data_IF_872381509523
#
_entry.id   IF_872381509523
#
_cell.length_a   1.000
_cell.length_b   1.000
_cell.length_c   1.000
_cell.angle_alpha   90.00
_cell.angle_beta   90.00
_cell.angle_gamma   90.00
#
_symmetry.space_group_name_H-M   'P 1'
#
loop_
_entity.id
_entity.type
_entity.pdbx_description
1 polymer ?
#
# COMPACT_ATOMS: atom_id res chain seq x y z
N UNK A 1 21.14 8.81 -4.10
CA UNK A 1 19.64 9.23 -3.29
C UNK A 1 20.11 8.82 -1.57
N UNK A 2 19.69 9.93 -1.10
CA UNK A 2 19.59 9.65 0.33
C UNK A 2 18.05 9.27 1.18
N UNK A 3 17.03 9.38 0.16
CA UNK A 3 16.00 8.80 0.36
C UNK A 3 15.27 7.88 0.01
N UNK A 4 14.48 7.17 -0.82
CA UNK A 4 13.86 6.44 -1.29
C UNK A 4 14.65 5.36 -1.86
N UNK A 5 15.71 6.00 -2.45
CA UNK A 5 16.65 5.00 -3.38
C UNK A 5 17.38 4.21 -3.03
N UNK A 6 18.05 4.61 -1.41
CA UNK A 6 18.85 3.82 -0.73
C UNK A 6 18.01 3.35 0.48
N UNK A 7 16.86 4.30 1.22
CA UNK A 7 16.17 3.02 2.60
C UNK A 7 15.29 1.80 1.63
N UNK A 8 14.78 2.75 0.93
CA UNK A 8 13.57 1.82 0.52
C UNK A 8 14.37 0.15 -0.55
N UNK A 9 14.79 0.98 -1.42
CA UNK A 9 15.93 -0.06 -2.10
C UNK A 9 16.22 -1.16 -0.56
N UNK A 10 16.83 -0.83 0.39
CA UNK A 10 17.72 -1.66 1.35
C UNK A 10 16.22 -2.72 1.81
N UNK A 11 14.94 -2.06 1.88
CA UNK A 11 13.50 -2.97 1.81
C UNK A 11 13.00 -4.05 0.79
N UNK A 12 13.50 -3.84 -0.18
CA UNK A 12 13.23 -5.01 -1.01
C UNK A 12 14.43 -5.59 -1.40
N UNK A 13 15.77 -5.46 -2.13
CA UNK A 13 16.89 -6.26 -1.60
C UNK A 13 18.10 -6.26 -0.72
N UNK A 14 17.85 -6.00 0.54
CA UNK A 14 18.33 -5.95 1.45
C UNK A 14 19.61 -4.65 2.03
N UNK A 15 20.33 -4.46 2.54
CA UNK A 15 20.91 -3.32 2.92
C UNK A 15 22.58 -3.81 2.68
N UNK A 16 22.85 -5.25 2.14
CA UNK A 16 24.01 -5.37 1.74
C UNK A 16 23.99 -5.10 -0.03
N UNK A 17 22.92 -5.67 -0.59
CA UNK A 17 22.99 -5.63 -2.27
C UNK A 17 22.49 -3.87 -2.08
N UNK A 18 21.63 -3.02 -1.56
CA UNK A 18 21.50 -2.22 -1.68
C UNK A 18 22.71 -1.22 -1.94
N UNK A 19 23.61 -0.97 -0.46
CA UNK A 19 24.84 -0.31 -0.36
C UNK A 19 25.99 -0.68 -1.95
N UNK A 20 25.63 -2.23 -2.11
CA UNK A 20 26.62 -2.66 -3.15
C UNK A 20 26.51 -1.80 -4.73
N UNK A 21 25.24 -1.58 -5.07
CA UNK A 21 24.59 -1.20 -6.11
C UNK A 21 24.81 0.54 -5.88
N UNK A 22 24.50 1.26 -4.89
CA UNK A 22 24.98 2.97 -4.50
C UNK A 22 26.86 3.06 -4.70
N UNK A 23 27.14 2.44 -3.95
CA UNK A 23 28.85 2.13 -3.85
C UNK A 23 29.44 2.31 -5.28
N UNK A 24 28.88 0.76 -6.12
CA UNK A 24 29.53 0.69 -7.39
C UNK A 24 28.70 0.62 -8.48
N UNK A 25 27.88 1.84 -8.89
CA UNK A 25 26.85 1.92 -10.00
C UNK A 25 26.96 1.07 -10.84
N UNK A 26 27.10 -0.60 -10.75
CA UNK A 26 27.32 -1.44 -11.90
C UNK A 26 26.05 -1.55 -12.39
N UNK A 27 26.00 -1.92 -13.28
CA UNK A 27 24.88 -2.49 -14.05
C UNK A 27 24.41 -3.93 -13.54
N UNK A 28 22.96 -4.09 -13.55
CA UNK A 28 22.70 -6.02 -13.39
C UNK A 28 21.74 -6.20 -14.68
N UNK A 29 21.63 -7.22 -14.91
CA UNK A 29 20.64 -7.62 -16.24
C UNK A 29 19.11 -8.21 -15.30
N UNK A 30 18.24 -8.61 -16.16
CA UNK A 30 16.87 -8.87 -15.65
C UNK A 30 17.00 -9.79 -14.76
N UNK A 31 17.46 -11.54 -14.82
CA UNK A 31 18.05 -12.35 -13.76
C UNK A 31 18.77 -12.01 -12.92
N UNK A 32 19.81 -11.24 -12.47
CA UNK A 32 20.54 -11.07 -11.30
C UNK A 32 19.35 -9.76 -10.47
N UNK A 33 18.38 -8.90 -11.08
CA UNK A 33 17.70 -7.84 -10.74
C UNK A 33 16.51 -9.15 -9.79
N UNK A 34 15.78 -9.86 -10.46
CA UNK A 34 15.29 -11.34 -10.23
C UNK A 34 15.49 -11.63 -8.96
N UNK A 35 16.59 -12.48 -9.07
CA UNK A 35 17.61 -13.23 -7.75
C UNK A 35 17.57 -12.05 -6.98
N UNK A 36 18.02 -11.35 -6.98
CA UNK A 36 18.26 -10.08 -5.70
C UNK A 36 16.49 -9.64 -5.14
N UNK A 37 15.54 -9.99 -5.46
CA UNK A 37 14.60 -9.69 -5.09
C UNK A 37 14.11 -8.31 -6.18
N UNK A 38 14.52 -7.55 -6.84
CA UNK A 38 14.10 -6.27 -7.11
C UNK A 38 13.33 -5.88 -7.89
N UNK A 39 13.23 -7.33 -9.49
CA UNK A 39 11.54 -7.35 -10.12
C UNK A 39 11.14 -8.80 -9.72
N UNK A 40 9.98 -8.90 -9.99
CA UNK A 40 8.91 -9.85 -9.98
C UNK A 40 9.33 -11.05 -10.26
N UNK A 41 9.24 -10.49 -11.94
CA UNK A 41 8.98 -11.84 -13.11
C UNK A 41 9.87 -11.11 -14.19
N UNK A 42 10.68 -12.07 -14.62
CA UNK A 42 11.12 -11.58 -16.07
C UNK A 42 10.59 -12.13 -17.01
N UNK A 43 10.34 -11.90 -18.60
CA UNK A 43 9.55 -12.35 -19.65
C UNK A 43 10.45 -11.79 -20.96
N UNK A 44 9.92 -12.31 -21.84
CA UNK A 44 10.51 -12.12 -23.18
C UNK A 44 9.84 -10.63 -23.42
N UNK A 45 10.75 -9.72 -24.43
CA UNK A 45 10.09 -8.41 -24.43
C UNK A 45 8.78 -8.20 -25.36
N UNK A 46 8.73 -9.01 -25.94
CA UNK A 46 7.29 -9.38 -26.69
C UNK A 46 6.49 -9.60 -25.91
N UNK A 47 6.68 -10.22 -24.99
CA UNK A 47 5.73 -10.48 -23.84
C UNK A 47 5.44 -9.34 -22.67
N UNK A 48 5.88 -8.69 -22.66
CA UNK A 48 6.46 -7.79 -21.54
C UNK A 48 4.79 -7.13 -21.42
N UNK A 49 4.45 -6.74 -22.41
CA UNK A 49 3.58 -5.76 -22.28
C UNK A 49 2.07 -6.81 -22.00
N UNK A 50 1.89 -7.62 -22.46
CA UNK A 50 0.72 -9.33 -22.07
C UNK A 50 0.87 -9.59 -21.04
N UNK A 51 2.48 -9.97 -20.07
CA UNK A 51 2.35 -10.19 -18.89
C UNK A 51 1.56 -9.16 -18.11
N UNK A 52 1.89 -7.58 -18.32
CA UNK A 52 1.37 -6.72 -17.07
C UNK A 52 0.07 -6.43 -17.54
N UNK A 53 -0.45 -6.72 -18.79
CA UNK A 53 -2.16 -6.33 -18.78
C UNK A 53 -2.60 -7.92 -17.76
N UNK A 54 -2.25 -8.99 -18.03
CA UNK A 54 -2.67 -10.20 -17.26
C UNK A 54 -2.85 -10.04 -15.99
N UNK A 55 -1.51 -9.46 -15.16
CA UNK A 55 -1.62 -9.19 -13.43
C UNK A 55 -2.36 -7.90 -13.38
N UNK A 56 -2.31 -6.65 -14.53
CA UNK A 56 -3.67 -5.79 -14.04
C UNK A 56 -5.21 -6.37 -14.23
N UNK A 57 -5.30 -7.07 -15.07
CA UNK A 57 -6.75 -7.83 -14.63
C UNK A 57 -6.77 -8.83 -13.36
N UNK A 58 -6.01 -9.43 -13.12
CA UNK A 58 -6.09 -10.10 -11.88
C UNK A 58 -5.99 -9.40 -10.77
N UNK A 59 -5.15 -8.32 -10.85
CA UNK A 59 -5.66 -7.11 -9.59
C UNK A 59 -6.83 -6.80 -9.48
N UNK A 60 -7.72 -6.46 -10.89
CA UNK A 60 -9.09 -5.84 -10.84
C UNK A 60 -10.12 -6.68 -10.54
N UNK A 61 -9.92 -8.08 -10.12
CA UNK A 61 -10.70 -9.27 -9.46
C UNK A 61 -10.98 -8.89 -8.14
N UNK A 62 -9.77 -8.51 -7.61
CA UNK A 62 -9.91 -7.67 -6.08
C UNK A 62 -10.95 -6.95 -5.67
N UNK A 63 -11.01 -7.00 -4.29
CA UNK A 63 -11.34 -5.91 -3.82
C UNK A 63 -10.64 -4.62 -3.91
N UNK A 64 -11.52 -3.28 -4.17
CA UNK A 64 -10.99 -2.38 -4.24
C UNK A 64 -10.47 -1.71 -3.09
N UNK A 65 -10.98 -1.61 -1.96
CA UNK A 65 -11.33 -1.34 -0.05
C UNK A 65 -9.94 -2.14 0.21
N UNK A 66 -9.95 -3.58 -0.38
CA UNK A 66 -8.64 -4.62 0.40
C UNK A 66 -7.52 -3.85 -0.50
N UNK A 67 -7.47 -3.93 -1.50
CA UNK A 67 -5.95 -3.51 -2.42
C UNK A 67 -5.58 -1.75 -1.44
N UNK A 68 -6.19 -1.08 -1.74
CA UNK A 68 -6.01 0.50 -1.02
C UNK A 68 -5.71 -0.01 0.00
N UNK A 69 -6.66 -0.41 1.32
CA UNK A 69 -5.74 -0.51 2.44
C UNK A 69 -4.75 -1.81 2.72
N UNK A 70 -4.26 -2.69 2.17
CA UNK A 70 -2.63 -3.32 2.23
C UNK A 70 -1.59 -2.44 1.53
N UNK A 71 -2.30 -1.47 0.26
CA UNK A 71 -1.33 -0.32 -0.29
C UNK A 71 -0.70 0.45 1.17
N UNK A 72 -1.58 1.12 2.05
CA UNK A 72 -1.61 2.02 3.04
C UNK A 72 -0.61 1.48 3.85
N UNK A 73 -0.85 0.04 4.19
CA UNK A 73 -0.11 -0.67 5.07
C UNK A 73 1.39 -0.65 5.20
N UNK A 74 1.72 -1.27 3.65
CA UNK A 74 2.95 -1.59 3.00
C UNK A 74 3.57 -0.17 3.20
N UNK A 75 2.85 0.93 3.39
CA UNK A 75 3.68 2.08 3.08
C UNK A 75 3.60 2.91 4.52
N UNK A 76 2.69 2.21 5.85
CA UNK A 76 2.87 2.57 7.31
C UNK A 76 3.91 1.96 8.37
N UNK A 77 4.47 0.94 7.48
CA UNK A 77 6.37 -0.01 7.86
C UNK A 77 7.31 0.84 7.75
N UNK A 78 7.13 1.79 6.55
CA UNK A 78 8.02 2.47 5.61
C UNK A 78 8.20 3.92 6.27
N UNK A 79 6.81 4.36 6.55
CA UNK A 79 7.02 5.94 6.20
C UNK A 79 6.29 6.69 7.27
N UNK A 80 6.13 6.18 8.63
CA UNK A 80 6.19 6.63 10.28
C UNK A 80 4.72 7.37 9.85
N UNK A 81 4.67 8.70 10.18
CA UNK A 81 3.94 9.29 10.48
C UNK A 81 2.90 9.18 8.60
N UNK A 82 3.75 9.74 8.19
CA UNK A 82 2.93 9.72 7.10
C UNK A 82 2.01 8.54 6.54
N UNK A 83 2.77 7.25 6.45
CA UNK A 83 2.10 6.31 5.95
C UNK A 83 0.70 5.58 7.16
N UNK A 84 0.96 6.01 8.13
CA UNK A 84 -0.16 5.84 9.07
C UNK A 84 -1.23 6.74 9.19
N UNK A 85 -0.72 8.16 8.47
CA UNK A 85 -2.05 8.97 8.38
C UNK A 85 -2.57 8.33 6.76
N UNK A 86 -2.06 7.50 6.21
CA UNK A 86 -2.68 7.24 4.58
C UNK A 86 -3.89 5.74 5.02
N UNK A 87 -2.74 5.31 6.60
CA UNK A 87 -4.02 3.68 6.87
C UNK A 87 -5.20 4.92 7.64
N UNK A 88 -4.97 5.11 8.72
CA UNK A 88 -6.10 5.47 9.61
C UNK A 88 -7.26 6.62 8.33
N UNK A 89 -6.83 7.21 7.22
CA UNK A 89 -7.69 7.49 6.49
C UNK A 89 -8.58 6.89 5.80
N UNK A 90 -7.81 5.84 5.79
CA UNK A 90 -8.37 4.27 4.86
C UNK A 90 -9.59 4.05 6.16
N UNK A 91 -9.43 3.88 7.71
CA UNK A 91 -10.19 3.39 8.65
C UNK A 91 -11.03 4.35 8.74
N UNK A 92 -10.63 5.63 8.89
CA UNK A 92 -11.76 6.38 8.70
C UNK A 92 -13.05 6.76 7.60
N UNK A 93 -12.32 6.31 6.51
CA UNK A 93 -13.38 6.40 5.05
C UNK A 93 -14.05 4.85 5.22
N UNK A 94 -13.73 4.16 5.83
CA UNK A 94 -14.69 2.61 6.25
C UNK A 94 -15.79 3.29 7.26
N UNK A 95 -15.21 3.69 8.11
CA UNK A 95 -16.34 4.04 9.72
C UNK A 95 -16.94 5.32 8.91
N UNK A 96 -17.10 5.82 7.86
CA UNK A 96 -17.78 6.87 7.35
C UNK A 96 -18.98 6.10 6.32
N UNK A 97 -18.44 4.70 6.36
CA UNK A 97 -19.13 3.88 5.39
C UNK A 97 -20.32 3.12 6.08
N UNK A 98 -20.28 3.22 7.42
CA UNK A 98 -20.85 2.88 8.61
C UNK A 98 -22.47 3.54 9.08
N UNK A 99 -23.35 2.88 9.44
CA UNK A 99 -24.45 3.25 9.62
C UNK A 99 -24.47 4.02 11.29
N UNK A 100 -23.35 3.46 12.17
CA UNK A 100 -22.51 3.95 13.40
C UNK A 100 -22.06 5.82 12.88
N UNK A 101 -21.21 5.94 12.23
CA UNK A 101 -20.50 7.09 11.49
C UNK A 101 -21.93 7.64 10.71
N UNK A 102 -22.81 7.28 10.21
CA UNK A 102 -23.62 7.95 9.59
C UNK A 102 -25.08 8.87 10.65
N UNK A 103 -24.87 8.12 11.44
CA UNK A 103 -25.81 8.40 12.66
C UNK A 103 -24.86 10.08 12.72
N UNK A 104 -23.59 10.25 13.62
CA UNK A 104 -22.88 11.11 13.91
C UNK A 104 -23.46 12.41 12.97
N UNK A 105 -23.51 11.93 11.60
CA UNK A 105 -23.80 13.25 10.52
C UNK A 105 -24.80 13.36 10.59
N UNK A 106 -25.76 12.73 10.67
CA UNK A 106 -27.18 13.01 10.66
C UNK A 106 -27.74 14.00 11.90
N UNK A 107 -27.83 13.66 13.05
CA UNK A 107 -27.44 14.15 14.19
C UNK A 107 -27.01 15.70 13.92
N UNK A 108 -25.70 16.19 13.39
CA UNK A 108 -25.59 17.19 13.18
C UNK A 108 -26.43 18.21 12.21
N UNK A 109 -26.27 17.38 10.87
CA UNK A 109 -27.76 18.07 10.15
C UNK A 109 -28.62 18.29 10.68
N UNK A 110 -29.28 17.45 11.77
CA UNK A 110 -30.67 17.43 12.45
C UNK A 110 -31.02 18.35 13.68
N UNK A 111 -29.40 18.83 14.07
CA UNK A 111 -29.50 19.79 15.23
C UNK A 111 -29.65 19.08 16.69
N UNK A 112 -29.48 18.19 16.78
CA UNK A 112 -30.04 17.05 17.73
C UNK A 112 -29.02 16.10 18.22
N UNK A 113 -28.75 15.80 19.66
CA UNK A 113 -27.71 14.66 20.07
C UNK A 113 -27.80 13.69 19.61
N UNK A 114 -26.23 13.14 19.10
CA UNK A 114 -26.32 11.70 18.59
C UNK A 114 -26.58 10.88 19.71
N UNK A 115 -27.20 10.01 19.12
CA UNK A 115 -27.79 8.22 20.32
C UNK A 115 -27.09 7.08 19.75
N UNK A 116 -25.86 6.76 20.14
CA UNK A 116 -25.06 5.72 20.09
C UNK A 116 -25.29 4.81 20.44
N UNK A 117 -26.13 4.40 21.52
CA UNK A 117 -26.62 3.28 22.75
C UNK A 117 -27.29 1.96 22.15
N UNK A 118 -27.18 1.95 21.16
CA UNK A 118 -27.43 0.90 20.07
C UNK A 118 -26.45 0.16 19.50
N UNK A 119 -24.91 0.79 19.27
CA UNK A 119 -23.52 -0.02 18.73
C UNK A 119 -23.03 -0.50 19.91
N UNK A 120 -22.60 -1.81 20.09
CA UNK A 120 -21.89 -2.50 21.31
C UNK A 120 -20.49 -2.02 21.13
N UNK A 121 -19.62 -1.86 22.63
CA UNK A 121 -18.52 -1.50 22.54
C UNK A 121 -18.02 -2.91 22.06
N UNK A 122 -17.39 -3.22 21.17
CA UNK A 122 -16.52 -4.72 21.40
C UNK A 122 -15.65 -5.22 21.79
N UNK A 123 -15.39 -6.66 22.04
CA UNK A 123 -14.08 -6.57 22.96
C UNK A 123 -12.94 -6.56 22.73
#
# INVERSE_FOLDING_TARGET
DGGFGSGYLARIVGHKKAREIWYLCRQYNAEEALDMGLVNKVVPVEELEKEGLQWASEVMEKSPLAIRCLKSAFNAECDGQAGIQELAGNATLLYYLSEEGSEGKKSFLEKRPPNFSQYPWLP
#
